data_IF_203317655674
#
_entry.id   IF_203317655674
#
_cell.length_a   1.000
_cell.length_b   1.000
_cell.length_c   1.000
_cell.angle_alpha   90.00
_cell.angle_beta   90.00
_cell.angle_gamma   90.00
#
_symmetry.space_group_name_H-M   'P 1'
#
loop_
_entity.id
_entity.type
_entity.pdbx_description
1 polymer ?
#
# COMPACT_ATOMS: atom_id res chain seq x y z
N UNK A 1 -12.00 15.00 -39.10
CA UNK A 1 -10.82 14.29 -38.16
C UNK A 1 -11.60 13.74 -36.81
N UNK A 2 -12.39 12.99 -36.59
CA UNK A 2 -13.76 13.33 -35.57
C UNK A 2 -12.87 12.51 -34.35
N UNK A 3 -13.18 12.95 -33.18
CA UNK A 3 -12.97 12.06 -32.09
C UNK A 3 -14.49 11.72 -32.15
N UNK A 4 -14.46 10.31 -31.90
CA UNK A 4 -15.76 9.55 -31.71
C UNK A 4 -15.73 8.84 -30.47
N UNK A 5 -16.73 8.47 -29.92
CA UNK A 5 -16.85 8.47 -28.37
C UNK A 5 -16.07 6.94 -28.11
N UNK A 6 -16.25 5.96 -29.16
CA UNK A 6 -15.17 5.30 -28.92
C UNK A 6 -13.51 5.09 -29.30
N UNK A 7 -13.00 6.18 -29.74
CA UNK A 7 -11.33 6.68 -28.80
C UNK A 7 -11.54 7.19 -27.61
N UNK A 8 -12.38 8.01 -27.07
CA UNK A 8 -12.30 8.14 -25.76
C UNK A 8 -12.34 7.38 -24.69
N UNK A 9 -13.36 6.10 -25.05
CA UNK A 9 -13.58 4.79 -24.15
C UNK A 9 -12.07 4.07 -24.46
N UNK A 10 -11.12 3.63 -25.27
CA UNK A 10 -10.44 3.25 -25.59
C UNK A 10 -9.06 3.92 -24.94
N UNK A 11 -8.96 5.44 -25.06
CA UNK A 11 -7.94 6.30 -24.21
C UNK A 11 -8.12 6.31 -22.52
N UNK A 12 -9.53 6.26 -21.87
CA UNK A 12 -9.89 5.45 -20.61
C UNK A 12 -9.54 4.64 -19.81
N UNK A 13 -9.82 3.35 -20.90
CA UNK A 13 -9.14 1.69 -20.39
C UNK A 13 -7.97 2.04 -20.65
N UNK A 14 -6.89 2.56 -21.41
CA UNK A 14 -5.59 2.42 -21.60
C UNK A 14 -5.43 2.89 -20.58
N UNK A 15 -6.01 4.36 -19.69
CA UNK A 15 -5.66 4.60 -18.64
C UNK A 15 -5.70 3.84 -17.81
N UNK A 16 -6.89 3.18 -17.09
CA UNK A 16 -6.99 2.68 -16.14
C UNK A 16 -6.13 1.33 -16.12
N UNK A 17 -6.05 0.61 -17.29
CA UNK A 17 -4.76 -0.33 -17.72
C UNK A 17 -3.68 -0.18 -16.81
N UNK A 18 -2.65 1.09 -17.38
CA UNK A 18 -1.72 1.71 -16.69
C UNK A 18 -1.91 2.04 -15.12
N UNK A 19 -2.70 2.45 -14.81
CA UNK A 19 -2.85 2.50 -13.38
C UNK A 19 -2.70 1.76 -12.37
N UNK A 20 -3.57 0.13 -13.22
CA UNK A 20 -3.51 -1.05 -12.51
C UNK A 20 -1.97 -1.50 -12.55
N UNK A 21 -1.56 -1.77 -13.40
CA UNK A 21 -0.27 -2.02 -13.51
C UNK A 21 0.61 -1.71 -12.70
N UNK A 22 0.88 0.06 -12.59
CA UNK A 22 1.53 0.71 -11.72
C UNK A 22 1.31 -0.05 -10.04
N UNK A 23 -0.03 -0.29 -9.86
CA UNK A 23 -0.29 -0.59 -8.51
C UNK A 23 -0.21 -2.17 -8.16
N UNK A 24 0.05 -2.96 -9.62
CA UNK A 24 0.37 -4.58 -8.79
C UNK A 24 1.86 -4.08 -9.08
N UNK A 25 3.02 -3.68 -9.71
CA UNK A 25 3.96 -3.65 -9.66
C UNK A 25 4.28 -2.74 -7.97
N UNK A 26 4.33 -1.75 -7.34
CA UNK A 26 3.99 -1.31 -6.35
C UNK A 26 3.72 -2.20 -5.09
N UNK A 27 2.61 -3.25 -5.61
CA UNK A 27 2.18 -3.96 -4.05
C UNK A 27 3.40 -5.08 -4.19
N UNK A 28 3.80 -5.78 -5.68
CA UNK A 28 4.83 -6.84 -5.85
C UNK A 28 5.68 -6.41 -4.72
N UNK A 29 6.66 -5.25 -5.10
CA UNK A 29 7.67 -4.46 -4.28
C UNK A 29 7.38 -4.68 -2.58
N UNK A 30 6.16 -3.93 -2.62
CA UNK A 30 5.89 -4.07 -0.83
C UNK A 30 6.20 -5.36 0.01
N UNK A 31 5.49 -6.39 -1.06
CA UNK A 31 5.63 -7.93 -0.48
C UNK A 31 7.24 -8.42 -0.76
N UNK A 32 7.82 -8.12 -1.41
CA UNK A 32 9.41 -8.59 -1.96
C UNK A 32 9.93 -8.58 -1.42
N UNK A 33 10.16 -7.07 -0.59
CA UNK A 33 10.86 -6.12 -0.19
C UNK A 33 11.33 -6.69 1.67
N UNK A 34 12.48 -6.95 1.77
CA UNK A 34 12.65 -7.30 3.44
C UNK A 34 12.52 -6.76 4.50
N UNK A 35 12.47 -5.38 4.59
CA UNK A 35 12.26 -4.05 5.03
C UNK A 35 10.40 -4.48 5.63
N UNK A 36 10.42 -3.88 7.10
CA UNK A 36 9.22 -3.94 7.60
C UNK A 36 8.50 -2.16 6.62
N UNK A 37 7.67 -2.04 6.26
CA UNK A 37 7.17 -0.94 5.85
C UNK A 37 5.42 -0.84 6.60
N UNK A 38 5.19 0.01 7.09
CA UNK A 38 3.87 0.09 8.03
C UNK A 38 3.69 1.45 7.39
N UNK A 39 1.77 1.40 7.45
CA UNK A 39 1.44 2.94 7.04
C UNK A 39 0.65 3.06 8.17
N UNK A 40 0.62 4.22 8.94
CA UNK A 40 -0.08 4.81 9.61
C UNK A 40 -1.14 5.94 10.07
N UNK A 41 -1.97 6.14 10.51
CA UNK A 41 -2.90 7.15 10.69
C UNK A 41 -2.17 8.28 11.17
N UNK A 42 -2.80 9.51 11.48
CA UNK A 42 -2.39 10.28 12.68
C UNK A 42 -1.99 10.13 13.88
N UNK A 43 -2.94 8.80 14.13
CA UNK A 43 -3.41 8.60 15.52
C UNK A 43 -2.07 7.74 15.89
N UNK A 44 -1.14 7.12 14.84
CA UNK A 44 -0.40 6.05 14.60
C UNK A 44 -0.72 4.73 14.94
N UNK A 45 -2.22 4.52 14.40
CA UNK A 45 -3.39 3.27 14.44
C UNK A 45 -2.56 2.97 12.68
N UNK A 46 -2.19 1.37 12.91
CA UNK A 46 -2.03 0.64 11.86
C UNK A 46 -2.89 0.56 10.56
N UNK A 47 -2.95 1.03 9.57
CA UNK A 47 -3.69 1.04 8.26
C UNK A 47 -2.94 -0.36 7.31
N UNK A 48 -1.93 -0.26 6.99
CA UNK A 48 -0.70 -1.22 6.18
C UNK A 48 0.32 -1.76 7.12
N UNK A 49 0.26 -2.41 7.19
CA UNK A 49 1.78 -3.48 7.03
C UNK A 49 2.33 -4.47 5.98
N UNK A 50 3.20 -4.20 5.58
CA UNK A 50 4.21 -5.45 4.29
C UNK A 50 4.22 -6.91 5.13
N UNK A 51 3.98 -7.91 4.46
CA UNK A 51 3.90 -8.96 4.55
C UNK A 51 5.11 -10.18 5.49
N UNK A 52 6.35 -9.09 5.48
CA UNK A 52 7.34 -9.54 5.64
C UNK A 52 7.66 -10.47 6.77
N UNK A 53 6.95 -10.35 7.55
CA UNK A 53 7.46 -11.16 8.61
C UNK A 53 5.90 -11.91 9.86
N UNK A 54 5.32 -10.91 10.06
CA UNK A 54 4.19 -11.87 10.58
C UNK A 54 2.19 -11.48 10.51
N UNK A 55 1.65 -12.34 11.37
CA UNK A 55 0.26 -11.77 10.89
C UNK A 55 -0.19 -10.50 11.38
N UNK A 56 -0.64 -9.98 10.28
CA UNK A 56 -1.26 -8.97 10.56
C UNK A 56 -2.35 -8.01 11.65
N UNK A 57 -2.93 -9.44 11.57
CA UNK A 57 -4.34 -9.42 12.73
C UNK A 57 -3.83 -9.04 14.10
N UNK A 58 -2.54 -8.90 14.20
CA UNK A 58 -2.37 -8.65 16.12
C UNK A 58 -1.48 -7.49 16.38
N UNK A 59 -1.17 -6.76 15.57
CA UNK A 59 -0.33 -5.50 15.12
C UNK A 59 -1.81 -4.06 15.02
N UNK A 60 -2.83 -4.64 14.42
CA UNK A 60 -4.00 -3.43 14.14
C UNK A 60 -4.24 -3.11 15.86
N UNK A 61 -3.95 -3.20 16.84
CA UNK A 61 -5.02 -3.43 18.46
C UNK A 61 -3.48 -2.82 19.17
N UNK A 62 -2.83 -2.29 18.77
CA UNK A 62 -1.84 -1.42 18.86
C UNK A 62 -1.38 -0.50 18.01
N UNK A 63 -1.00 0.61 19.01
CA UNK A 63 0.04 1.96 18.20
C UNK A 63 0.90 1.78 18.03
N UNK A 64 1.78 2.46 17.31
CA UNK A 64 3.08 1.94 16.36
C UNK A 64 3.52 3.38 17.39
N UNK A 65 3.23 4.06 18.21
CA UNK A 65 4.31 4.90 19.17
C UNK A 65 4.39 3.91 20.48
N UNK A 66 3.10 3.35 20.48
CA UNK A 66 3.58 2.38 21.72
C UNK A 66 4.59 1.28 21.66
N UNK A 67 4.92 0.88 20.52
CA UNK A 67 5.67 -0.24 20.31
C UNK A 67 6.99 0.53 20.16
N UNK A 68 7.14 1.24 19.08
CA UNK A 68 8.49 2.28 19.69
C UNK A 68 8.83 2.14 20.43
N UNK A 69 8.25 3.09 21.87
CA UNK A 69 8.61 3.38 23.01
C UNK A 69 8.87 2.92 23.96
N UNK A 70 8.33 1.15 23.70
CA UNK A 70 8.85 0.15 24.20
C UNK A 70 10.36 -0.49 23.94
N UNK A 71 10.50 -0.45 22.68
CA UNK A 71 11.37 -1.01 21.62
C UNK A 71 12.67 0.15 22.27
N UNK A 72 12.34 1.54 22.09
CA UNK A 72 13.40 2.24 23.20
C UNK A 72 14.04 2.37 24.56
N UNK A 73 13.62 1.38 25.08
CA UNK A 73 13.01 0.61 26.55
C UNK A 73 14.52 -0.04 26.67
N UNK A 74 14.57 -1.27 25.51
CA UNK A 74 14.97 -2.11 25.66
C UNK A 74 16.85 -2.52 25.44
#
# INVERSE_FOLDING_TARGET
MGSGPDKDLAALQAELDAARDELRVLRDLLVAVPDYISHVDLEGRLLFLNRSTQPFEQLRSLSLFDVLAETDRA
#
